data_IF_249637907866
#
_entry.id   IF_249637907866
#
_cell.length_a   1.000
_cell.length_b   1.000
_cell.length_c   1.000
_cell.angle_alpha   90.00
_cell.angle_beta   90.00
_cell.angle_gamma   90.00
#
_symmetry.space_group_name_H-M   'P 1'
#
loop_
_entity.id
_entity.type
_entity.pdbx_description
1 polymer ?
#
# COMPACT_ATOMS: atom_id res chain seq x y z
N UNK A 1 3.97 12.28 0.68
CA UNK A 1 5.24 12.37 1.61
C UNK A 1 4.11 12.50 3.16
N UNK A 2 2.98 12.04 3.10
CA UNK A 2 2.19 12.42 4.51
C UNK A 2 2.63 10.96 5.08
N UNK A 3 2.77 9.54 4.19
CA UNK A 3 3.04 8.08 4.34
C UNK A 3 4.43 8.05 5.16
N UNK A 4 5.73 9.20 5.11
CA UNK A 4 7.02 8.93 5.58
C UNK A 4 6.30 9.57 6.74
N UNK A 5 5.42 10.40 7.03
CA UNK A 5 5.09 11.22 8.58
C UNK A 5 4.51 9.98 9.56
N UNK A 6 4.04 9.21 9.25
CA UNK A 6 3.51 8.14 10.08
C UNK A 6 4.72 7.26 10.74
N UNK A 7 6.11 7.41 10.10
CA UNK A 7 6.96 6.65 10.37
C UNK A 7 7.82 7.47 11.27
N UNK A 8 8.53 8.55 10.82
CA UNK A 8 9.24 9.43 10.96
C UNK A 8 9.01 9.86 12.39
N UNK A 9 7.56 10.48 12.36
CA UNK A 9 7.30 11.13 13.82
C UNK A 9 7.36 10.17 14.90
N UNK A 10 6.71 9.02 14.93
CA UNK A 10 7.29 8.17 16.67
C UNK A 10 8.38 8.16 16.45
N UNK A 11 9.56 7.76 15.58
CA UNK A 11 11.32 7.37 15.73
C UNK A 11 11.14 9.74 16.39
N UNK A 12 11.13 10.50 15.76
CA UNK A 12 11.73 11.27 16.03
C UNK A 12 11.35 11.42 17.63
N UNK A 13 10.10 11.59 18.23
CA UNK A 13 9.72 11.77 19.01
C UNK A 13 10.48 10.60 20.40
N UNK A 14 10.49 9.25 19.81
CA UNK A 14 11.55 8.27 20.21
C UNK A 14 13.02 9.54 21.11
N UNK A 15 13.31 9.62 19.62
CA UNK A 15 14.96 9.89 20.07
C UNK A 15 14.97 11.51 20.74
N UNK A 16 14.29 12.33 20.19
CA UNK A 16 14.80 13.79 20.84
C UNK A 16 13.47 14.25 21.65
N UNK A 17 12.17 13.36 21.77
CA UNK A 17 10.81 14.15 22.53
C UNK A 17 11.52 13.88 24.59
N UNK A 18 11.01 14.72 25.27
CA UNK A 18 10.96 14.54 26.75
C UNK A 18 9.33 14.24 27.35
N UNK A 19 9.56 13.67 28.24
CA UNK A 19 8.42 13.15 29.04
C UNK A 19 7.40 14.38 29.41
N UNK A 20 8.02 15.37 29.36
CA UNK A 20 7.36 17.10 29.57
C UNK A 20 7.03 17.58 28.54
N UNK A 21 7.28 17.41 27.38
CA UNK A 21 6.57 18.08 25.88
C UNK A 21 5.35 16.90 25.22
N UNK A 22 4.25 18.11 25.36
CA UNK A 22 2.90 17.63 24.60
C UNK A 22 3.38 17.79 23.02
N UNK A 23 3.61 16.96 22.54
CA UNK A 23 4.00 16.99 21.07
C UNK A 23 2.34 16.52 20.24
N UNK A 24 2.53 17.79 19.54
CA UNK A 24 0.49 17.59 18.99
C UNK A 24 0.47 17.81 17.95
N UNK A 25 1.45 18.65 17.29
CA UNK A 25 1.93 18.74 15.75
C UNK A 25 2.97 18.67 14.73
N UNK A 26 3.07 18.53 13.99
CA UNK A 26 4.51 18.40 13.07
C UNK A 26 5.91 19.43 13.44
N UNK A 27 4.81 20.57 13.57
CA UNK A 27 5.92 21.80 14.20
C UNK A 27 6.69 21.56 15.31
N UNK A 28 6.36 20.61 16.43
CA UNK A 28 6.60 20.31 17.74
C UNK A 28 7.89 19.50 17.66
N UNK A 29 7.56 18.73 16.44
CA UNK A 29 8.70 17.79 15.70
C UNK A 29 9.58 18.76 15.12
N UNK A 30 9.73 19.66 14.23
CA UNK A 30 10.56 20.66 13.46
C UNK A 30 11.40 21.26 14.77
N UNK A 31 11.04 21.66 15.79
CA UNK A 31 11.69 22.38 16.69
C UNK A 31 12.79 21.15 17.67
N UNK A 32 12.75 20.08 17.82
CA UNK A 32 13.08 19.27 18.14
C UNK A 32 14.65 18.89 17.18
N UNK A 33 14.72 19.62 16.03
CA UNK A 33 15.64 19.40 15.18
C UNK A 33 16.57 20.17 15.42
N UNK A 34 15.57 21.72 15.75
CA UNK A 34 16.48 22.78 15.44
C UNK A 34 17.44 23.77 16.70
N UNK A 35 17.19 22.34 17.77
CA UNK A 35 17.75 23.23 19.03
C UNK A 35 17.85 21.36 19.67
N UNK A 36 18.63 20.71 18.98
CA UNK A 36 18.59 19.50 19.62
C UNK A 36 19.36 18.71 21.05
N UNK A 37 19.08 18.64 22.06
CA UNK A 37 19.80 18.06 23.31
C UNK A 37 20.56 16.54 22.60
N UNK A 38 21.93 17.43 22.12
CA UNK A 38 22.41 16.18 22.27
C UNK A 38 22.86 15.06 23.01
N UNK A 39 22.92 14.99 24.56
CA UNK A 39 23.54 14.23 25.38
C UNK A 39 21.77 13.59 25.49
N UNK A 40 20.57 14.25 25.36
CA UNK A 40 19.68 13.20 25.95
C UNK A 40 19.33 12.37 24.53
N UNK A 41 19.68 12.99 23.41
CA UNK A 41 19.26 11.73 22.53
C UNK A 41 20.24 11.13 22.09
N UNK A 42 21.37 11.18 22.53
CA UNK A 42 22.74 9.86 22.85
C UNK A 42 22.02 8.99 24.13
N UNK A 43 21.76 9.48 24.69
CA UNK A 43 21.18 8.54 26.21
C UNK A 43 19.70 8.09 25.54
N UNK A 44 18.87 8.39 24.74
CA UNK A 44 17.76 7.90 24.17
C UNK A 44 18.32 6.55 23.13
N UNK A 45 19.05 6.79 22.24
CA UNK A 45 19.81 6.21 21.46
C UNK A 45 20.59 4.73 22.29
N UNK A 46 20.85 4.84 23.51
CA UNK A 46 21.52 3.83 24.14
C UNK A 46 20.18 3.07 24.63
N UNK A 47 19.16 3.56 25.63
CA UNK A 47 18.27 3.23 25.58
C UNK A 47 17.47 2.41 24.12
N UNK A 48 17.30 2.49 23.25
CA UNK A 48 16.95 2.23 22.08
C UNK A 48 18.13 0.93 21.54
N UNK A 49 18.96 1.16 21.74
CA UNK A 49 20.01 -0.28 21.68
C UNK A 49 19.61 -0.94 22.38
N UNK A 50 19.48 -0.75 23.84
CA UNK A 50 19.16 -1.89 24.64
C UNK A 50 17.81 -2.87 24.54
N UNK A 51 16.64 -2.01 24.30
CA UNK A 51 15.83 -3.24 23.85
C UNK A 51 15.98 -3.33 22.71
N UNK A 52 16.21 -2.62 21.73
CA UNK A 52 16.70 -3.69 20.88
C UNK A 52 17.53 -4.88 20.58
N UNK A 53 18.17 -4.90 21.62
CA UNK A 53 19.66 -5.73 22.17
C UNK A 53 20.52 -5.53 20.95
N UNK A 54 20.87 -4.96 20.54
CA UNK A 54 22.06 -4.37 19.58
C UNK A 54 22.80 -3.17 20.10
N UNK A 55 24.12 -3.55 19.61
CA UNK A 55 24.96 -2.21 19.70
C UNK A 55 24.68 -0.72 19.76
N UNK A 56 24.90 0.22 19.94
CA UNK A 56 24.66 1.46 20.03
C UNK A 56 24.79 2.12 18.55
N UNK A 57 26.62 1.44 18.13
CA UNK A 57 26.89 1.58 16.26
C UNK A 57 25.79 0.77 15.65
N UNK A 58 25.46 -0.06 15.82
CA UNK A 58 24.55 -0.77 15.17
C UNK A 58 22.99 -0.29 14.97
N UNK A 59 22.58 0.51 15.63
CA UNK A 59 21.32 1.38 15.87
C UNK A 59 21.03 2.20 14.24
N UNK A 60 22.37 3.51 13.67
CA UNK A 60 21.71 3.76 12.32
C UNK A 60 21.40 3.11 11.48
N UNK A 61 22.04 2.09 11.64
CA UNK A 61 22.01 1.01 9.94
C UNK A 61 20.20 0.25 10.37
N UNK A 62 19.98 0.12 11.64
CA UNK A 62 18.63 -0.25 12.32
C UNK A 62 17.42 0.71 11.24
N UNK A 63 18.00 2.21 11.90
CA UNK A 63 17.02 2.79 11.36
C UNK A 63 16.74 2.99 10.15
N UNK A 64 18.11 2.94 9.48
CA UNK A 64 17.82 2.65 7.82
C UNK A 64 17.35 1.60 7.19
N UNK A 65 17.51 0.46 7.33
CA UNK A 65 16.68 -0.39 7.16
C UNK A 65 15.15 -0.87 7.50
N UNK A 66 14.85 0.36 8.66
CA UNK A 66 13.41 0.73 8.95
C UNK A 66 13.31 1.78 7.45
N UNK A 67 13.72 2.45 7.82
CA UNK A 67 13.40 3.46 6.92
C UNK A 67 13.15 3.23 5.17
N UNK A 68 13.76 2.19 4.75
CA UNK A 68 13.94 1.69 3.21
C UNK A 68 12.55 0.64 3.38
N UNK A 69 11.92 0.01 4.85
CA UNK A 69 10.88 -0.71 4.64
C UNK A 69 9.19 0.12 4.25
N UNK A 70 9.85 1.06 5.02
CA UNK A 70 8.54 2.02 5.23
C UNK A 70 8.08 2.64 4.11
N UNK A 71 9.51 3.69 3.33
CA UNK A 71 9.67 4.03 1.86
C UNK A 71 8.73 2.79 0.92
N UNK A 72 9.65 1.75 0.74
CA UNK A 72 8.62 0.94 0.21
C UNK A 72 7.14 0.66 0.10
N UNK A 73 6.85 0.69 1.32
CA UNK A 73 4.90 0.26 1.91
C UNK A 73 4.82 1.50 1.36
N UNK A 74 4.77 2.98 2.16
CA UNK A 74 4.26 3.96 1.33
C UNK A 74 4.76 4.48 -0.08
N UNK A 75 5.60 3.93 -1.26
CA UNK A 75 5.77 3.48 -2.70
C UNK A 75 4.01 2.52 -2.99
N UNK A 76 4.40 1.66 -2.67
CA UNK A 76 2.92 0.64 -2.78
C UNK A 76 1.72 1.11 -2.69
N UNK A 77 1.32 2.09 -1.86
CA UNK A 77 0.02 2.57 -1.12
C UNK A 77 0.02 3.84 -2.24
N UNK A 78 0.62 4.35 -2.62
CA UNK A 78 0.65 5.58 -3.40
C UNK A 78 0.38 4.57 -4.93
N UNK A 79 1.04 3.44 -5.64
CA UNK A 79 0.63 3.02 -6.85
C UNK A 79 -0.35 2.64 -6.69
N UNK A 80 -1.42 2.46 -5.30
CA UNK A 80 -2.87 2.27 -5.67
C UNK A 80 -3.46 3.21 -5.88
N UNK A 81 -3.20 4.27 -5.00
CA UNK A 81 -4.14 5.56 -5.16
C UNK A 81 -4.15 6.14 -6.46
N UNK A 82 -3.12 6.21 -7.07
CA UNK A 82 -2.65 6.38 -8.80
C UNK A 82 -3.86 5.73 -9.03
N UNK A 83 -4.11 4.74 -9.12
CA UNK A 83 -4.62 3.88 -10.16
C UNK A 83 -6.44 3.40 -9.59
N UNK A 84 -6.55 4.03 -8.81
CA UNK A 84 -8.25 3.90 -7.99
C UNK A 84 -9.05 4.19 -8.83
N UNK A 85 -9.23 5.90 -8.98
CA UNK A 85 -9.66 6.18 -9.76
C UNK A 85 -10.08 5.63 -11.16
N UNK A 86 -9.00 5.27 -11.65
CA UNK A 86 -8.98 4.16 -13.30
C UNK A 86 -9.93 3.11 -12.94
N UNK A 87 -9.46 2.15 -12.24
CA UNK A 87 -10.46 0.86 -11.52
C UNK A 87 -11.77 1.24 -11.01
N UNK A 88 -12.11 2.13 -10.44
CA UNK A 88 -13.23 2.51 -10.08
C UNK A 88 -14.03 3.03 -11.58
N UNK A 89 -13.71 3.61 -12.21
CA UNK A 89 -14.06 4.21 -13.81
C UNK A 89 -14.49 2.42 -14.67
N UNK A 90 -13.12 1.53 -14.48
CA UNK A 90 -13.15 0.48 -15.28
C UNK A 90 -14.17 -0.36 -14.79
N UNK A 91 -14.68 -0.55 -13.11
CA UNK A 91 -15.71 -1.08 -12.71
C UNK A 91 -16.94 -0.60 -12.79
N UNK A 92 -17.29 0.82 -13.12
CA UNK A 92 -18.39 1.39 -13.82
C UNK A 92 -18.45 0.97 -14.59
N UNK A 93 -17.80 0.95 -15.94
CA UNK A 93 -18.11 0.52 -17.51
C UNK A 93 -18.18 -1.03 -17.61
N UNK A 94 -17.97 -1.72 -16.71
CA UNK A 94 -18.27 -3.35 -16.59
C UNK A 94 -19.80 -3.39 -16.11
N UNK A 95 -20.50 -2.29 -15.39
CA UNK A 95 -21.57 -2.57 -14.68
C UNK A 95 -22.34 -1.75 -15.96
N UNK A 96 -22.23 -0.76 -16.45
CA UNK A 96 -22.94 -0.17 -17.69
C UNK A 96 -22.88 -1.32 -19.02
N UNK A 97 -22.11 -2.19 -19.09
CA UNK A 97 -22.24 -3.11 -20.15
C UNK A 97 -23.20 -4.49 -19.54
N UNK A 98 -23.08 -4.83 -18.57
CA UNK A 98 -24.05 -6.04 -17.93
C UNK A 98 -25.23 -5.50 -17.85
N UNK A 99 -25.56 -3.72 -17.95
CA UNK A 99 -26.94 -3.09 -17.68
C UNK A 99 -27.45 -2.96 -18.99
N UNK A 100 -26.82 -3.07 -20.06
CA UNK A 100 -27.15 -2.61 -21.50
C UNK A 100 -28.03 -3.72 -22.42
N UNK A 101 -28.88 -3.05 -23.00
CA UNK A 101 -29.73 -3.61 -23.56
C UNK A 101 -29.38 -4.88 -24.58
N UNK A 102 -28.40 -4.42 -25.04
CA UNK A 102 -28.07 -5.05 -26.71
C UNK A 102 -26.64 -6.34 -25.43
N UNK A 103 -26.15 -5.53 -25.20
CA UNK A 103 -25.31 -6.95 -24.35
C UNK A 103 -25.29 -7.51 -24.01
N UNK A 104 -26.43 -7.43 -22.68
CA UNK A 104 -27.08 -8.54 -21.74
C UNK A 104 -27.17 -9.34 -21.92
N UNK A 105 -27.73 -9.96 -23.57
CA UNK A 105 -28.18 -11.51 -24.09
C UNK A 105 -26.29 -12.12 -24.31
N UNK A 106 -25.88 -11.65 -24.26
CA UNK A 106 -23.84 -11.95 -24.51
C UNK A 106 -23.64 -12.82 -23.07
N UNK A 107 -24.07 -14.02 -23.24
CA UNK A 107 -23.95 -14.74 -21.70
C UNK A 107 -22.40 -14.63 -21.39
N UNK A 108 -21.06 -15.12 -22.33
CA UNK A 108 -19.69 -14.96 -22.15
C UNK A 108 -19.09 -13.43 -21.73
N UNK A 109 -19.73 -12.59 -22.19
CA UNK A 109 -19.48 -11.38 -21.72
C UNK A 109 -19.98 -11.20 -20.58
N UNK A 110 -21.10 -11.05 -20.04
CA UNK A 110 -21.23 -11.07 -19.14
C UNK A 110 -20.86 -11.74 -17.94
N UNK A 111 -20.40 -13.15 -18.17
CA UNK A 111 -19.90 -13.93 -17.18
C UNK A 111 -18.15 -13.33 -17.10
N UNK A 112 -17.58 -12.86 -17.87
CA UNK A 112 -15.87 -12.10 -18.26
C UNK A 112 -16.45 -10.86 -17.39
N UNK A 113 -17.31 -10.24 -17.61
CA UNK A 113 -17.54 -8.80 -16.88
C UNK A 113 -17.69 -9.38 -15.49
N UNK A 114 -18.38 -10.26 -15.01
CA UNK A 114 -18.62 -10.58 -13.39
C UNK A 114 -17.19 -10.79 -13.12
N UNK A 115 -16.61 -11.57 -13.59
CA UNK A 115 -15.43 -12.29 -13.15
C UNK A 115 -14.48 -11.37 -12.58
N UNK A 116 -14.14 -10.36 -14.08
CA UNK A 116 -13.14 -9.81 -13.83
C UNK A 116 -13.76 -8.40 -12.41
N UNK A 117 -14.75 -8.02 -13.09
CA UNK A 117 -15.61 -7.18 -11.09
C UNK A 117 -14.56 -7.71 -10.28
N UNK A 118 -15.25 -9.12 -10.03
CA UNK A 118 -15.13 -9.68 -8.72
C UNK A 118 -13.69 -9.59 -8.09
N UNK A 119 -13.00 -10.33 -9.30
CA UNK A 119 -11.47 -10.25 -9.07
C UNK A 119 -10.84 -8.97 -8.70
N UNK A 120 -10.93 -7.89 -9.51
CA UNK A 120 -10.34 -6.70 -9.09
C UNK A 120 -10.71 -6.14 -8.33
N UNK A 121 -12.09 -6.23 -7.51
CA UNK A 121 -12.76 -5.58 -6.23
C UNK A 121 -12.03 -6.07 -5.32
N UNK A 122 -11.92 -7.64 -5.47
CA UNK A 122 -11.29 -8.86 -4.28
C UNK A 122 -9.99 -8.17 -3.82
N UNK A 123 -9.46 -8.10 -5.31
CA UNK A 123 -8.10 -7.75 -5.07
C UNK A 123 -7.33 -6.33 -4.45
N UNK A 124 -8.35 -5.16 -4.56
CA UNK A 124 -8.08 -4.18 -4.06
C UNK A 124 -8.56 -4.16 -2.65
N UNK A 125 -9.70 -4.89 -2.21
CA UNK A 125 -9.79 -5.00 -0.97
C UNK A 125 -9.15 -5.70 -0.21
N UNK A 126 -8.34 -6.81 -0.83
CA UNK A 126 -6.93 -7.74 0.01
C UNK A 126 -6.03 -6.53 0.08
N UNK A 127 -5.22 -6.13 -1.09
CA UNK A 127 -4.61 -4.78 -0.72
C UNK A 127 -4.67 -4.09 0.34
N UNK A 128 -5.91 -3.38 0.71
CA UNK A 128 -6.36 -2.10 1.55
C UNK A 128 -6.52 -3.24 3.07
N UNK A 129 -7.00 -4.27 3.18
CA UNK A 129 -6.94 -4.66 4.08
C UNK A 129 -5.01 -5.44 4.96
N UNK A 130 -3.82 -5.29 3.92
CA UNK A 130 -2.90 -5.69 4.37
C UNK A 130 -1.74 -4.28 4.48
N UNK A 131 -2.72 -3.02 3.98
CA UNK A 131 -2.15 -1.99 3.96
C UNK A 131 -2.66 -1.43 5.30
N UNK A 132 -4.26 -1.45 6.06
CA UNK A 132 -4.42 -1.09 7.19
C UNK A 132 -3.72 -2.13 8.46
N UNK A 133 -3.01 -3.59 7.99
CA UNK A 133 -2.39 -4.58 9.19
C UNK A 133 -1.07 -4.10 9.65
N UNK A 134 -0.27 -3.82 8.39
CA UNK A 134 0.69 -3.04 8.50
C UNK A 134 0.63 -1.98 9.45
N UNK A 135 -0.58 -0.71 8.92
CA UNK A 135 -0.16 0.76 10.05
C UNK A 135 -0.87 -0.10 11.23
N UNK A 136 -1.52 -1.02 11.46
CA UNK A 136 -1.36 -1.19 13.09
C UNK A 136 -0.23 -1.98 13.92
N UNK A 137 0.48 -2.78 13.24
CA UNK A 137 1.85 -3.46 13.37
C UNK A 137 2.72 -2.54 14.00
N UNK A 138 3.32 -1.58 12.93
CA UNK A 138 3.85 -1.17 12.83
C UNK A 138 3.83 0.46 14.16
N UNK A 139 2.60 0.65 14.21
CA UNK A 139 2.06 1.19 15.54
C UNK A 139 2.29 0.65 17.17
N UNK A 140 1.92 -1.10 16.84
CA UNK A 140 2.41 -1.53 18.17
C UNK A 140 4.41 -1.90 18.06
N UNK A 141 5.01 -1.99 17.13
CA UNK A 141 6.27 -1.97 17.54
C UNK A 141 6.61 -0.63 17.69
N UNK A 142 6.08 0.27 17.39
CA UNK A 142 6.30 1.66 17.94
C UNK A 142 6.57 1.94 19.57
N UNK A 143 5.03 0.94 19.94
CA UNK A 143 4.76 1.60 21.35
C UNK A 143 5.54 0.55 22.35
N UNK A 144 6.23 -0.83 21.56
CA UNK A 144 6.87 -1.55 22.61
C UNK A 144 7.68 -2.19 21.46
N UNK A 145 8.90 -1.25 21.10
CA UNK A 145 10.42 -1.51 20.46
C UNK A 145 10.79 -2.25 21.03
N UNK A 146 11.32 -3.32 20.23
CA UNK A 146 12.08 -4.54 20.06
C UNK A 146 12.75 -5.11 19.22
N UNK A 147 13.78 -5.65 18.72
CA UNK A 147 14.27 -6.87 17.74
C UNK A 147 13.45 -6.97 17.14
N UNK A 148 12.64 -8.22 17.98
CA UNK A 148 11.87 -9.29 17.36
C UNK A 148 10.91 -8.65 16.32
N UNK A 149 10.28 -7.41 17.31
CA UNK A 149 9.20 -6.75 16.44
C UNK A 149 9.33 -6.27 15.19
N UNK A 150 10.25 -5.34 15.27
CA UNK A 150 11.18 -4.99 13.88
C UNK A 150 11.11 -5.95 12.99
N UNK A 151 12.33 -7.43 12.95
CA UNK A 151 12.16 -8.43 12.08
C UNK A 151 10.54 -9.04 12.12
N UNK A 152 9.67 -9.08 13.04
CA UNK A 152 8.31 -9.24 12.40
C UNK A 152 7.75 -8.52 11.13
N UNK A 153 8.22 -6.92 11.12
CA UNK A 153 7.43 -5.67 10.39
C UNK A 153 8.44 -6.06 8.94
N UNK A 154 9.60 -6.13 8.98
CA UNK A 154 10.86 -6.43 7.91
C UNK A 154 10.55 -7.59 7.27
N UNK A 155 9.96 -9.08 7.90
CA UNK A 155 9.94 -9.69 7.22
C UNK A 155 8.27 -9.61 6.41
N UNK A 156 7.31 -9.26 7.17
CA UNK A 156 6.06 -8.59 6.39
C UNK A 156 6.08 -7.78 4.93
N UNK A 157 7.22 -7.37 5.40
CA UNK A 157 7.04 -5.97 4.27
C UNK A 157 8.24 -7.00 3.10
N UNK A 158 9.08 -8.02 3.56
CA UNK A 158 9.90 -8.74 2.66
C UNK A 158 8.79 -9.63 1.66
N UNK A 159 8.04 -10.00 2.31
CA UNK A 159 6.90 -10.72 1.50
C UNK A 159 5.71 -10.00 0.96
N UNK A 160 5.61 -9.23 1.31
CA UNK A 160 4.07 -8.24 0.33
C UNK A 160 5.57 -7.27 -0.70
N UNK A 161 6.49 -7.33 -1.15
CA UNK A 161 7.70 -6.84 -2.24
C UNK A 161 7.00 -7.70 -3.60
N UNK A 162 7.02 -8.95 -3.15
CA UNK A 162 6.84 -10.42 -4.12
C UNK A 162 5.21 -10.57 -4.32
N UNK A 163 4.54 -10.26 -3.15
CA UNK A 163 2.92 -10.40 -3.32
C UNK A 163 2.02 -8.77 -3.77
N UNK A 164 2.64 -8.15 -3.27
CA UNK A 164 1.88 -6.51 -3.25
C UNK A 164 2.23 -5.81 -4.54
N UNK A 165 3.49 -5.67 -4.53
CA UNK A 165 4.16 -5.34 -5.97
C UNK A 165 3.74 -6.16 -7.29
N UNK A 166 3.49 -7.42 -7.32
CA UNK A 166 2.80 -7.81 -8.24
C UNK A 166 1.33 -7.95 -8.60
N UNK A 167 1.15 -7.59 -7.25
CA UNK A 167 -0.31 -7.23 -7.71
C UNK A 167 -1.13 -5.66 -8.31
N UNK A 168 -0.06 -4.93 -7.84
CA UNK A 168 -0.30 -3.56 -8.36
C UNK A 168 0.60 -3.37 -9.42
N UNK A 169 1.83 -3.86 -10.12
CA UNK A 169 1.90 -4.23 -11.17
C UNK A 169 0.78 -5.15 -12.44
N UNK A 170 0.57 -5.88 -12.07
CA UNK A 170 -0.60 -6.59 -12.93
C UNK A 170 -1.70 -5.66 -13.06
N UNK A 171 -2.00 -4.84 -12.15
CA UNK A 171 -3.30 -3.96 -11.81
C UNK A 171 -2.77 -2.69 -12.83
N UNK A 172 -2.19 -1.89 -12.64
CA UNK A 172 -1.40 -0.83 -12.99
C UNK A 172 -1.29 -1.13 -14.39
N UNK A 173 -0.22 -2.10 -14.80
CA UNK A 173 -0.43 -2.63 -16.43
C UNK A 173 -2.01 -2.61 -17.71
N UNK A 174 -2.91 -3.41 -16.77
CA UNK A 174 -4.04 -3.31 -17.53
C UNK A 174 -4.84 -2.09 -17.09
N UNK A 175 -5.26 -1.27 -16.12
CA UNK A 175 -5.98 0.17 -15.85
C UNK A 175 -5.18 0.97 -16.51
N UNK A 176 -3.91 1.36 -16.73
CA UNK A 176 -3.12 2.00 -17.66
C UNK A 176 -3.69 1.77 -19.05
N UNK A 177 -3.61 0.83 -19.51
CA UNK A 177 -3.79 -0.04 -20.74
C UNK A 177 -5.34 0.85 -21.02
N UNK A 178 -6.48 0.65 -19.79
CA UNK A 178 -7.77 0.89 -20.19
C UNK A 178 -7.68 2.55 -20.67
N UNK A 179 -7.35 3.37 -19.31
CA UNK A 179 -7.34 4.58 -19.47
C UNK A 179 -7.11 5.28 -20.63
N UNK A 180 -5.65 5.01 -21.57
CA UNK A 180 -5.18 5.46 -22.55
C UNK A 180 -6.28 5.24 -23.71
N UNK A 181 -6.99 4.06 -23.59
CA UNK A 181 -7.69 3.90 -24.43
C UNK A 181 -9.55 4.69 -24.30
N UNK A 182 -9.76 4.46 -23.18
CA UNK A 182 -10.97 4.71 -22.54
C UNK A 182 -10.50 6.11 -21.37
N UNK A 183 -10.47 6.89 -21.73
CA UNK A 183 -10.01 8.15 -20.55
C UNK A 183 -11.65 8.59 -20.31
N UNK A 184 -12.03 8.61 -18.60
CA UNK A 184 -13.04 9.23 -17.64
C UNK A 184 -13.51 10.02 -19.23
N UNK A 185 -13.22 11.40 -19.48
CA UNK A 185 -13.82 12.83 -20.11
C UNK A 185 -14.45 12.65 -21.38
N UNK A 186 -13.88 11.20 -22.07
CA UNK A 186 -14.50 10.54 -23.26
C UNK A 186 -16.14 9.75 -23.02
N UNK A 187 -16.80 10.04 -23.64
CA UNK A 187 -17.74 9.17 -23.93
C UNK A 187 -17.60 8.68 -25.59
N UNK A 188 -17.48 6.89 -24.73
CA UNK A 188 -17.45 5.32 -25.58
C UNK A 188 -18.40 4.71 -25.64
N UNK A 189 -19.18 3.82 -27.01
CA UNK A 189 -19.81 2.91 -26.79
C UNK A 189 -19.52 1.84 -26.07
N UNK A 190 -20.55 1.31 -25.73
CA UNK A 190 -20.58 0.18 -24.50
C UNK A 190 -19.93 -1.20 -25.87
N UNK A 191 -20.52 -1.00 -26.65
CA UNK A 191 -19.99 -1.99 -28.02
C UNK A 191 -18.36 -2.47 -27.78
N UNK A 192 -17.56 -1.02 -28.33
CA UNK A 192 -16.37 -0.89 -28.06
C UNK A 192 -15.66 -0.78 -26.80
N UNK A 193 -16.13 -0.98 -25.65
CA UNK A 193 -15.72 -1.55 -24.42
C UNK A 193 -16.21 -2.91 -24.24
N UNK A 194 -17.01 -3.34 -24.50
CA UNK A 194 -17.51 -5.08 -24.59
C UNK A 194 -16.10 -5.43 -25.21
N UNK A 195 -15.92 -5.08 -26.68
CA UNK A 195 -15.09 -5.82 -27.76
C UNK A 195 -13.47 -5.49 -27.50
N UNK A 196 -13.18 -4.50 -26.23
CA UNK A 196 -11.79 -4.45 -25.70
C UNK A 196 -11.74 -5.52 -24.09
N UNK A 197 -12.59 -5.42 -24.23
CA UNK A 197 -13.04 -6.27 -22.53
C UNK A 197 -12.50 -7.51 -22.99
N UNK A 198 -12.97 -8.44 -24.07
CA UNK A 198 -13.20 -9.61 -24.63
C UNK A 198 -11.63 -10.10 -25.42
N UNK A 199 -11.44 -8.96 -26.53
CA UNK A 199 -10.09 -9.07 -27.02
C UNK A 199 -9.18 -8.94 -25.79
N UNK A 200 -8.78 -8.38 -25.18
CA UNK A 200 -7.51 -7.69 -24.12
C UNK A 200 -7.48 -7.78 -22.60
N UNK A 201 -8.84 -7.47 -22.16
CA UNK A 201 -8.71 -7.12 -20.01
C UNK A 201 -8.81 -8.28 -20.12
N UNK A 202 -9.59 -9.55 -20.42
CA UNK A 202 -10.00 -10.50 -20.34
C UNK A 202 -8.33 -11.56 -20.04
N UNK A 203 -7.43 -11.04 -20.78
CA UNK A 203 -6.36 -12.20 -20.80
C UNK A 203 -5.56 -12.02 -19.63
N UNK A 204 -4.99 -13.28 -19.01
CA UNK A 204 -4.49 -13.09 -17.99
C UNK A 204 -5.14 -12.47 -16.51
N UNK A 205 -6.54 -12.51 -16.51
CA UNK A 205 -7.08 -11.97 -15.34
C UNK A 205 -6.90 -13.64 -14.33
N UNK A 206 -7.09 -14.56 -14.81
CA UNK A 206 -6.54 -15.59 -14.30
C UNK A 206 -5.49 -15.96 -13.19
N UNK A 207 -4.70 -15.27 -13.79
CA UNK A 207 -3.53 -14.85 -12.74
C UNK A 207 -3.13 -14.01 -11.92
N UNK A 208 -3.79 -12.92 -12.54
CA UNK A 208 -4.78 -11.80 -10.87
C UNK A 208 -5.51 -12.14 -10.06
N UNK A 209 -6.44 -13.70 -10.56
CA UNK A 209 -7.03 -14.11 -9.42
C UNK A 209 -5.84 -14.98 -8.24
N UNK A 210 -5.08 -15.50 -9.47
CA UNK A 210 -3.98 -16.37 -8.22
C UNK A 210 -3.09 -15.15 -7.42
N UNK A 211 -2.97 -14.34 -7.91
CA UNK A 211 -2.45 -13.03 -7.32
C UNK A 211 -3.10 -12.71 -6.20
N UNK A 212 -4.45 -12.73 -6.10
CA UNK A 212 -5.29 -12.24 -5.47
C UNK A 212 -5.83 -13.26 -4.11
N UNK A 213 -5.36 -14.34 -4.42
CA UNK A 213 -5.63 -15.62 -3.25
C UNK A 213 -4.33 -15.58 -2.62
N UNK A 214 -3.16 -15.38 -3.29
CA UNK A 214 -2.22 -15.24 -2.60
C UNK A 214 -1.53 -14.22 -1.29
N UNK A 215 -2.52 -12.83 -1.76
CA UNK A 215 -2.73 -11.58 -1.36
C UNK A 215 -3.67 -11.86 -0.10
N UNK A 216 -4.95 -12.64 -0.07
CA UNK A 216 -5.88 -12.87 1.18
C UNK A 216 -5.56 -13.76 1.69
N UNK A 217 -4.43 -14.85 1.73
CA UNK A 217 -3.82 -16.01 2.01
C UNK A 217 -3.18 -15.60 3.35
N UNK A 218 -2.18 -14.64 3.44
CA UNK A 218 -1.09 -13.91 3.81
C UNK A 218 -2.07 -12.88 5.61
N UNK A 219 -3.10 -13.28 5.41
CA UNK A 219 -4.05 -12.31 6.68
C UNK A 219 -4.33 -12.99 7.67
#
# INVERSE_FOLDING_TARGET
TSYMREFTHPLIVQIYGSDDMSIKEFKDVISLFQNPDLKAAIEKLKIMAEKLGIEIDQVPVFLEDCGDVFLSFAYYRRCLEEIEPIIDNFLTSLEEIQSNYQLKTDKNLMHTCFTMHSTIKGLVMALNARFKHFDHYTKDMWDNLTAERFREVERMITNYHTTIGGALCSLSVKMNTWDQLFPSEKSVGPTRLAEFIMSDMKQGIEKIQEIEKAVSTLA
#
